data_IF_694399182355
#
_entry.id   IF_694399182355
#
_cell.length_a   1.000
_cell.length_b   1.000
_cell.length_c   1.000
_cell.angle_alpha   90.00
_cell.angle_beta   90.00
_cell.angle_gamma   90.00
#
_symmetry.space_group_name_H-M   'P 1'
#
loop_
_entity.id
_entity.type
_entity.pdbx_description
1 polymer ?
#
# COMPACT_ATOMS: atom_id res chain seq x y z
N UNK A 1 -8.73 -13.75 -0.96
CA UNK A 1 -8.07 -13.57 -1.15
C UNK A 1 -6.64 -13.02 -1.92
N UNK A 2 -6.53 -12.15 -1.93
CA UNK A 2 -5.49 -11.03 -2.93
C UNK A 2 -4.15 -11.08 -3.11
N UNK A 3 -3.18 -10.52 -4.17
CA UNK A 3 -2.41 -10.66 -4.59
C UNK A 3 -1.83 -9.11 -4.30
N UNK A 4 -0.67 -8.66 -4.82
CA UNK A 4 -0.08 -7.43 -4.74
C UNK A 4 0.98 -7.12 -5.45
N UNK A 5 1.01 -6.28 -6.12
CA UNK A 5 2.42 -5.95 -7.15
C UNK A 5 2.53 -4.44 -6.63
N UNK A 6 4.08 -4.46 -6.38
CA UNK A 6 4.92 -3.31 -5.82
C UNK A 6 5.87 -2.62 -7.15
N UNK A 7 5.65 -1.59 -7.66
CA UNK A 7 6.48 -0.93 -8.77
C UNK A 7 7.16 0.46 -7.95
N UNK A 8 8.40 0.49 -6.99
CA UNK A 8 9.22 1.86 -6.65
C UNK A 8 10.06 1.93 -6.96
N UNK A 9 10.05 3.38 -7.29
CA UNK A 9 11.46 4.21 -7.70
C UNK A 9 11.56 5.16 -6.77
N UNK A 10 12.80 4.99 -6.15
CA UNK A 10 13.49 6.40 -5.35
C UNK A 10 14.19 6.83 -6.22
N UNK A 11 13.42 8.14 -7.25
CA UNK A 11 14.17 9.00 -8.22
C UNK A 11 14.85 9.88 -7.74
N UNK A 12 14.79 10.25 -6.04
CA UNK A 12 15.81 11.41 -5.33
C UNK A 12 16.12 10.61 -3.93
N UNK A 13 17.08 11.14 -3.34
CA UNK A 13 17.20 11.15 -2.34
C UNK A 13 16.03 11.61 -1.15
N UNK A 14 15.11 12.35 -1.45
CA UNK A 14 14.14 12.89 -0.56
C UNK A 14 12.55 12.46 -1.43
N UNK A 15 12.56 11.93 -2.67
CA UNK A 15 11.44 11.50 -3.12
C UNK A 15 11.28 9.93 -4.21
N UNK A 16 10.41 9.51 -4.22
CA UNK A 16 9.67 8.08 -4.80
C UNK A 16 8.38 7.98 -5.16
N UNK A 17 8.70 7.43 -6.46
CA UNK A 17 7.24 7.31 -6.89
C UNK A 17 6.53 6.00 -6.27
N UNK A 18 5.65 5.35 -6.08
CA UNK A 18 4.89 4.02 -5.49
C UNK A 18 3.52 3.93 -6.08
N UNK A 19 4.07 2.76 -7.16
CA UNK A 19 2.74 2.24 -7.64
C UNK A 19 2.64 0.84 -7.21
N UNK A 20 1.11 0.12 -7.07
CA UNK A 20 0.49 -0.43 -6.17
C UNK A 20 -0.56 -1.04 -7.29
N UNK A 21 -0.65 -1.82 -7.69
CA UNK A 21 -1.29 -2.84 -7.98
C UNK A 21 -2.00 -3.99 -7.34
N UNK A 22 -3.37 -4.48 -7.05
CA UNK A 22 -3.73 -5.07 -6.17
C UNK A 22 -5.07 -6.04 -6.97
N UNK A 23 -4.89 -7.03 -6.73
CA UNK A 23 -5.46 -8.22 -7.16
C UNK A 23 -6.66 -9.11 -6.62
N UNK A 24 -7.54 -9.20 -6.71
CA UNK A 24 -8.67 -10.11 -5.81
C UNK A 24 -8.32 -11.15 -6.37
N UNK A 25 -8.28 -12.67 -6.18
CA UNK A 25 -9.00 -13.92 -6.10
C UNK A 25 -9.65 -14.04 -7.40
N UNK A 26 -11.02 -13.22 -6.81
CA UNK A 26 -12.16 -13.08 -7.56
C UNK A 26 -12.70 -11.63 -7.33
N UNK A 27 -13.78 -11.50 -8.10
CA UNK A 27 -14.72 -10.48 -7.91
C UNK A 27 -14.77 -10.21 -6.64
N UNK A 28 -14.76 -9.13 -5.75
CA UNK A 28 -15.43 -8.47 -5.04
C UNK A 28 -16.11 -7.20 -5.27
N UNK A 29 -17.31 -7.68 -3.88
CA UNK A 29 -18.31 -6.53 -4.22
C UNK A 29 -18.00 -5.31 -3.24
N UNK A 30 -16.68 -4.98 -2.40
CA UNK A 30 -16.54 -3.87 -2.00
C UNK A 30 -14.88 -4.36 -1.34
N UNK A 31 -14.37 -3.24 -1.32
CA UNK A 31 -12.56 -2.96 -0.59
C UNK A 31 -12.40 -2.23 0.31
N UNK A 32 -11.66 -2.31 1.25
CA UNK A 32 -11.27 -1.30 1.76
C UNK A 32 -9.40 -1.87 2.06
N UNK A 33 -8.49 -0.42 1.68
CA UNK A 33 -7.24 -0.72 1.22
C UNK A 33 -6.83 0.55 2.22
N UNK A 34 -6.01 0.61 3.06
CA UNK A 34 -5.00 1.41 3.72
C UNK A 34 -3.38 1.32 3.21
N UNK A 35 -3.00 1.94 2.72
CA UNK A 35 -0.98 2.31 2.61
C UNK A 35 -0.39 3.05 3.47
N UNK A 36 0.40 2.47 4.02
CA UNK A 36 1.50 3.23 4.90
C UNK A 36 2.82 2.86 4.58
N UNK A 37 3.72 4.87 4.50
CA UNK A 37 4.91 4.56 4.31
C UNK A 37 4.99 4.20 5.75
N UNK A 38 6.19 3.10 5.59
CA UNK A 38 7.27 3.37 7.07
C UNK A 38 8.36 3.57 6.80
N UNK A 39 9.08 3.74 7.88
CA UNK A 39 10.52 4.15 7.97
C UNK A 39 11.27 3.50 8.37
N UNK A 40 12.76 2.53 8.45
CA UNK A 40 13.68 2.12 9.89
C UNK A 40 14.17 3.25 10.32
N UNK A 41 13.94 2.84 11.84
CA UNK A 41 14.78 3.90 12.56
C UNK A 41 15.34 2.62 13.64
N UNK A 42 16.65 2.79 13.83
CA UNK A 42 17.13 1.89 15.07
C UNK A 42 16.95 0.35 14.48
N UNK A 43 16.86 0.27 13.11
CA UNK A 43 16.64 -1.28 12.72
C UNK A 43 14.96 -1.69 12.92
N UNK A 44 14.34 -0.87 13.24
CA UNK A 44 12.89 -0.93 13.53
C UNK A 44 11.94 -0.20 12.58
N UNK A 45 11.02 -0.71 11.72
CA UNK A 45 9.66 -0.18 11.24
C UNK A 45 9.15 0.17 11.85
N UNK A 46 8.67 2.05 11.51
CA UNK A 46 7.65 2.73 12.48
C UNK A 46 7.02 3.42 10.87
N UNK A 47 5.65 3.93 11.38
CA UNK A 47 4.96 4.59 10.49
C UNK A 47 6.06 5.78 10.30
N UNK A 48 6.11 6.39 9.05
CA UNK A 48 6.35 8.10 8.59
C UNK A 48 4.77 8.87 9.25
N UNK A 49 5.23 9.74 10.07
CA UNK A 49 4.49 10.61 10.62
C UNK A 49 4.27 11.31 9.73
N UNK A 50 5.06 12.16 9.02
CA UNK A 50 4.89 13.32 7.83
C UNK A 50 4.31 12.72 6.55
N UNK A 51 4.21 11.37 6.09
CA UNK A 51 3.33 11.14 5.27
C UNK A 51 2.21 10.39 5.54
N UNK A 52 0.70 10.84 5.82
CA UNK A 52 -0.19 9.77 6.27
C UNK A 52 -0.56 9.09 5.49
N UNK A 53 -1.21 8.23 6.15
CA UNK A 53 -1.78 6.74 5.23
C UNK A 53 -2.92 7.51 4.51
N UNK A 54 -3.16 6.31 3.60
CA UNK A 54 -3.92 6.49 2.03
C UNK A 54 -4.83 5.80 2.37
N UNK A 55 -6.22 5.50 2.51
CA UNK A 55 -7.43 4.64 2.06
C UNK A 55 -8.02 5.03 1.32
N UNK A 56 -8.44 3.36 0.82
CA UNK A 56 -8.91 3.43 -0.90
C UNK A 56 -10.04 2.72 -0.54
N UNK A 57 -11.54 2.67 -1.25
CA UNK A 57 -12.52 2.34 -1.10
C UNK A 57 -13.04 1.87 -2.55
N UNK A 58 -13.83 0.71 -2.54
CA UNK A 58 -14.90 0.48 -3.66
C UNK A 58 -16.28 0.34 -3.05
N UNK A 59 -16.97 1.10 -2.69
CA UNK A 59 -18.74 0.64 -2.52
C UNK A 59 -19.58 0.06 -3.39
N UNK A 60 -19.82 -0.96 -3.94
CA UNK A 60 -21.12 -1.46 -4.74
C UNK A 60 -20.03 -1.86 -6.19
N UNK A 61 -19.27 -1.90 -6.34
CA UNK A 61 -18.77 -2.26 -7.57
C UNK A 61 -17.67 -3.32 -7.63
N UNK A 62 -18.50 -4.26 -8.76
CA UNK A 62 -17.59 -5.62 -8.78
C UNK A 62 -16.08 -5.19 -9.51
N UNK A 63 -15.36 -5.27 -8.48
CA UNK A 63 -13.97 -5.37 -9.07
C UNK A 63 -12.96 -6.45 -8.81
N UNK A 64 -12.11 -6.45 -9.68
CA UNK A 64 -10.85 -7.99 -9.31
C UNK A 64 -9.74 -7.55 -9.04
N UNK A 65 -9.56 -5.84 -9.22
CA UNK A 65 -8.09 -5.30 -9.16
C UNK A 65 -8.84 -3.68 -9.20
N UNK A 66 -7.56 -3.44 -8.70
CA UNK A 66 -7.15 -1.80 -8.60
C UNK A 66 -5.88 -1.13 -8.46
N UNK A 67 -5.80 -0.32 -9.13
CA UNK A 67 -4.37 0.54 -9.16
C UNK A 67 -4.17 1.82 -8.36
N UNK A 68 -2.92 2.17 -7.55
CA UNK A 68 -2.61 3.09 -6.96
C UNK A 68 -1.53 3.78 -7.16
N UNK A 69 -1.32 4.83 -7.41
CA UNK A 69 0.18 5.59 -7.46
C UNK A 69 0.51 6.70 -6.62
N UNK A 70 1.10 7.23 -6.17
CA UNK A 70 1.81 8.11 -5.07
C UNK A 70 2.97 8.11 -5.28
N UNK A 71 3.61 9.74 -5.15
CA UNK A 71 4.65 10.29 -4.94
C UNK A 71 4.78 10.59 -3.73
N UNK A 72 5.51 10.12 -3.29
CA UNK A 72 6.16 10.30 -1.48
C UNK A 72 7.12 11.41 -1.62
N UNK A 73 7.27 12.86 -0.80
CA UNK A 73 8.12 13.79 -0.97
C UNK A 73 8.89 13.95 0.68
N UNK A 74 9.50 14.24 0.73
CA UNK A 74 10.26 14.66 2.74
C UNK A 74 10.90 13.66 2.92
N UNK A 75 11.35 12.86 2.10
CA UNK A 75 11.99 11.36 2.24
C UNK A 75 13.64 12.34 2.86
N UNK A 76 14.26 11.10 3.70
CA UNK A 76 15.52 11.48 4.36
C UNK A 76 16.28 10.85 3.45
N UNK A 77 17.40 11.37 3.57
CA UNK A 77 18.80 10.98 2.39
C UNK A 77 19.38 9.86 3.72
N UNK A 78 19.39 8.79 3.20
CA UNK A 78 19.66 7.70 3.83
C UNK A 78 19.04 6.85 4.83
N UNK A 79 17.69 7.38 5.03
CA UNK A 79 16.18 6.24 5.34
C UNK A 79 16.47 5.19 4.48
N UNK A 80 15.88 4.18 5.08
CA UNK A 80 15.12 2.91 4.68
C UNK A 80 13.61 3.35 4.68
N UNK A 81 13.27 3.41 3.66
CA UNK A 81 11.51 3.58 3.90
C UNK A 81 11.24 2.23 2.98
N UNK A 82 9.79 1.53 3.49
CA UNK A 82 9.28 0.01 2.51
C UNK A 82 6.91 0.93 2.65
N UNK A 83 6.28 0.22 1.85
CA UNK A 83 5.00 0.24 1.91
C UNK A 83 5.01 -1.01 2.77
N UNK A 84 3.35 -0.29 3.53
CA UNK A 84 2.93 -1.47 4.36
C UNK A 84 1.46 -1.20 3.63
N UNK A 85 0.98 -2.19 3.16
CA UNK A 85 -0.67 -2.13 2.32
C UNK A 85 -1.09 -2.96 3.38
N UNK A 86 -2.55 -3.05 4.09
CA UNK A 86 -3.33 -3.66 4.73
C UNK A 86 -4.49 -3.70 3.95
N UNK A 87 -4.97 -4.95 2.88
CA UNK A 87 -6.16 -5.12 2.51
C UNK A 87 -7.20 -5.80 2.87
N UNK A 88 -8.61 -5.46 2.61
CA UNK A 88 -9.88 -6.02 3.27
C UNK A 88 -10.70 -5.79 2.42
N UNK A 89 -11.38 -7.28 1.93
CA UNK A 89 -12.42 -7.50 0.54
C UNK A 89 -13.45 -8.03 1.51
N UNK A 90 -14.77 -8.04 0.86
CA UNK A 90 -15.99 -8.31 0.95
C UNK A 90 -16.80 -9.01 -0.28
N UNK A 91 -17.06 -10.07 -0.25
CA UNK A 91 -18.19 -11.20 -0.73
C UNK A 91 -19.01 -11.29 0.05
N UNK A 92 -20.41 -11.12 -0.31
CA UNK A 92 -21.59 -11.38 0.39
C UNK A 92 -21.47 -10.72 1.61
N UNK A 93 -21.43 -11.98 2.68
CA UNK A 93 -21.29 -12.08 4.12
C UNK A 93 -19.97 -12.11 4.73
N UNK A 94 -18.96 -12.42 3.58
CA UNK A 94 -17.65 -12.96 3.73
C UNK A 94 -16.87 -11.94 4.10
N UNK A 95 -15.81 -11.39 4.71
CA UNK A 95 -14.52 -10.56 4.80
C UNK A 95 -13.24 -11.45 4.73
N UNK A 96 -12.10 -10.72 3.91
CA UNK A 96 -10.89 -11.15 4.23
C UNK A 96 -9.89 -10.04 4.09
N UNK A 97 -8.85 -9.97 5.06
CA UNK A 97 -8.01 -9.44 5.63
C UNK A 97 -6.44 -9.99 4.99
N UNK A 98 -5.67 -8.97 3.94
CA UNK A 98 -4.31 -9.42 4.28
C UNK A 98 -3.53 -8.32 4.36
N UNK A 99 -2.36 -8.41 4.78
CA UNK A 99 -1.04 -7.44 4.85
C UNK A 99 -0.25 -7.95 4.04
N UNK A 100 0.21 -7.01 3.14
CA UNK A 100 1.89 -6.97 2.54
C UNK A 100 2.82 -6.26 2.57
N UNK A 101 3.90 -5.87 2.19
CA UNK A 101 5.36 -4.95 2.48
C UNK A 101 6.09 -5.48 1.37
N UNK A 102 6.63 -4.18 0.83
CA UNK A 102 7.18 -4.12 -0.27
C UNK A 102 8.99 -4.40 -0.14
N UNK A 103 9.25 -4.24 -0.91
CA UNK A 103 11.16 -4.35 -0.64
C UNK A 103 11.37 -2.84 -0.15
N UNK A 104 12.23 -2.83 0.63
CA UNK A 104 12.95 -1.45 0.77
C UNK A 104 13.61 -0.55 0.22
N UNK A 105 13.45 0.63 0.07
CA UNK A 105 13.84 1.50 -0.81
C UNK A 105 14.90 2.58 -0.17
#
# INVERSE_FOLDING_TARGET
>A
KGNMAYDIDRISATKADVYINVYFSQVVDQYNVVVYLQKQVDGEWVIDMTNPERTLYNNGFNKSAFYFYNQYTGLVRGTNYRIKTVSKDYIGSTSNIFTTYSRAF
#
